data_IF_194532760237
#
_entry.id   IF_194532760237
#
_cell.length_a   1.000
_cell.length_b   1.000
_cell.length_c   1.000
_cell.angle_alpha   90.00
_cell.angle_beta   90.00
_cell.angle_gamma   90.00
#
_symmetry.space_group_name_H-M   'P 1'
#
loop_
_entity.id
_entity.type
_entity.pdbx_description
1 polymer ?
#
# COMPACT_ATOMS: atom_id res chain seq x y z
N UNK A 1 69.35 -16.31 -46.15
CA UNK A 1 68.50 -14.77 -46.89
C UNK A 1 67.06 -15.66 -46.42
N UNK A 2 66.07 -15.55 -45.57
CA UNK A 2 65.21 -15.98 -45.42
C UNK A 2 63.85 -15.40 -45.30
N UNK A 3 62.69 -15.60 -46.49
CA UNK A 3 61.80 -14.55 -46.81
C UNK A 3 60.85 -14.92 -45.93
N UNK A 4 60.29 -14.45 -45.26
CA UNK A 4 59.22 -14.43 -44.25
C UNK A 4 57.63 -13.86 -45.52
N UNK A 5 56.71 -15.15 -45.10
CA UNK A 5 55.61 -15.24 -46.16
C UNK A 5 54.34 -14.79 -44.94
N UNK A 6 54.06 -13.74 -45.33
CA UNK A 6 53.15 -13.58 -44.18
C UNK A 6 51.66 -13.47 -44.13
N UNK A 7 50.83 -14.68 -43.53
CA UNK A 7 49.64 -15.00 -43.95
C UNK A 7 48.58 -13.97 -43.25
N UNK A 8 48.04 -13.22 -43.99
CA UNK A 8 46.68 -12.60 -43.62
C UNK A 8 45.85 -13.57 -43.22
N UNK A 9 45.45 -13.47 -42.08
CA UNK A 9 43.88 -14.15 -41.59
C UNK A 9 43.04 -13.35 -41.55
N UNK A 10 42.14 -13.84 -42.88
CA UNK A 10 40.86 -12.78 -43.16
C UNK A 10 39.38 -13.43 -41.82
N UNK A 11 39.46 -12.54 -40.48
CA UNK A 11 38.51 -13.21 -39.97
C UNK A 11 37.50 -12.74 -40.19
N UNK A 12 36.35 -13.74 -41.50
CA UNK A 12 35.11 -13.29 -40.97
C UNK A 12 34.32 -13.00 -39.77
N UNK A 13 34.07 -11.84 -39.44
CA UNK A 13 33.25 -11.96 -38.18
C UNK A 13 32.05 -11.94 -38.73
N UNK A 14 30.95 -12.80 -39.10
CA UNK A 14 29.89 -12.53 -38.89
C UNK A 14 29.02 -11.64 -37.62
N UNK A 15 29.08 -10.17 -37.76
CA UNK A 15 27.99 -9.43 -36.65
C UNK A 15 26.76 -10.37 -36.77
N UNK A 16 26.20 -11.05 -35.64
CA UNK A 16 25.06 -10.67 -35.14
C UNK A 16 24.50 -9.78 -34.95
N UNK A 17 24.01 -8.73 -36.13
CA UNK A 17 23.32 -7.51 -35.75
C UNK A 17 22.02 -7.84 -34.55
N UNK A 18 22.16 -7.90 -33.11
CA UNK A 18 21.40 -7.23 -32.62
C UNK A 18 20.77 -6.27 -32.51
N UNK A 19 19.61 -5.76 -33.38
CA UNK A 19 18.62 -4.58 -33.55
C UNK A 19 18.93 -3.84 -31.63
N UNK A 20 19.80 -3.00 -31.58
CA UNK A 20 19.85 -2.39 -30.37
C UNK A 20 19.42 -1.29 -31.06
N UNK A 21 18.20 -0.73 -30.75
CA UNK A 21 17.60 0.25 -31.53
C UNK A 21 18.31 1.49 -31.17
N UNK A 22 19.48 2.67 -31.23
CA UNK A 22 20.02 3.75 -31.05
C UNK A 22 18.81 4.64 -31.05
N UNK A 23 18.90 5.24 -29.61
CA UNK A 23 17.87 6.65 -29.81
C UNK A 23 18.51 7.20 -30.69
N UNK A 24 17.18 8.07 -31.03
CA UNK A 24 17.12 8.77 -31.69
C UNK A 24 18.00 10.18 -31.35
N UNK A 25 18.67 11.34 -32.21
CA UNK A 25 19.33 12.06 -31.61
C UNK A 25 18.50 13.29 -30.91
N UNK A 26 17.37 12.90 -31.12
CA UNK A 26 15.88 14.05 -30.88
C UNK A 26 14.97 13.33 -29.86
N UNK A 27 15.08 12.24 -29.24
CA UNK A 27 14.78 11.38 -28.13
C UNK A 27 14.14 12.50 -26.90
N UNK A 28 13.08 12.56 -26.08
CA UNK A 28 12.95 13.54 -25.49
C UNK A 28 13.32 12.54 -24.02
N UNK A 29 13.64 12.98 -22.85
CA UNK A 29 14.28 12.13 -22.12
C UNK A 29 13.71 13.28 -20.54
N UNK A 30 12.36 12.20 -20.27
CA UNK A 30 11.60 12.64 -19.04
C UNK A 30 12.01 11.91 -17.65
N UNK A 31 12.33 12.45 -16.59
CA UNK A 31 13.00 12.69 -15.12
C UNK A 31 12.08 11.65 -14.26
N UNK A 32 12.09 11.08 -13.65
CA UNK A 32 11.34 9.86 -13.08
C UNK A 32 12.28 9.77 -11.33
N UNK A 33 11.71 11.10 -10.50
CA UNK A 33 12.34 10.79 -9.10
C UNK A 33 11.91 9.41 -8.11
N UNK A 34 12.82 8.66 -7.45
CA UNK A 34 12.33 7.68 -6.51
C UNK A 34 13.05 7.52 -5.53
N UNK A 35 12.50 7.30 -4.32
CA UNK A 35 13.35 6.82 -3.12
C UNK A 35 13.33 5.57 -2.45
N UNK A 36 14.61 5.28 -3.21
CA UNK A 36 14.58 3.89 -2.97
C UNK A 36 16.23 3.76 -2.35
N UNK A 37 16.28 3.20 -1.15
CA UNK A 37 17.50 2.77 -0.35
C UNK A 37 18.19 1.67 -1.03
N UNK A 38 19.44 1.83 -1.31
CA UNK A 38 20.37 0.50 -2.16
C UNK A 38 20.53 -0.13 -1.20
N UNK A 39 19.89 -0.86 -0.58
CA UNK A 39 20.30 -2.17 0.41
C UNK A 39 19.33 -3.27 -0.01
N UNK A 40 19.37 -3.98 -0.64
CA UNK A 40 19.00 -5.57 -0.82
C UNK A 40 17.43 -6.01 -1.64
N UNK A 41 17.77 -6.88 -2.13
CA UNK A 41 16.96 -7.22 -3.01
C UNK A 41 16.14 -6.92 -4.49
N UNK A 42 15.17 -7.74 -4.62
CA UNK A 42 14.51 -7.59 -6.53
C UNK A 42 14.83 -6.12 -6.63
N UNK A 43 15.22 -6.29 -7.77
CA UNK A 43 14.75 -5.02 -8.77
C UNK A 43 13.50 -4.86 -8.55
N UNK A 44 12.86 -3.35 -7.97
CA UNK A 44 11.37 -2.86 -8.24
C UNK A 44 10.74 -3.19 -9.84
N UNK A 45 9.37 -3.57 -9.75
CA UNK A 45 9.15 -3.91 -10.63
C UNK A 45 8.98 -2.80 -11.53
N UNK A 46 8.75 -1.61 -10.80
CA UNK A 46 8.97 -0.45 -11.62
C UNK A 46 10.28 0.31 -12.25
N UNK A 47 11.00 -0.07 -12.07
CA UNK A 47 12.49 0.28 -12.55
C UNK A 47 12.81 -0.91 -13.80
N UNK A 48 12.54 -2.32 -13.09
CA UNK A 48 12.59 -3.23 -14.52
C UNK A 48 11.30 -2.64 -15.37
N UNK A 49 10.27 -1.95 -15.45
CA UNK A 49 9.16 -1.40 -16.19
C UNK A 49 10.15 -0.20 -16.94
N UNK A 50 10.73 0.77 -16.18
CA UNK A 50 11.38 1.55 -17.47
C UNK A 50 12.32 1.14 -18.29
N UNK A 51 12.91 0.44 -17.85
CA UNK A 51 13.87 -0.64 -19.00
C UNK A 51 13.13 -1.25 -20.52
N UNK A 52 12.27 -1.80 -19.80
CA UNK A 52 11.17 -2.54 -21.03
C UNK A 52 10.32 -1.27 -21.76
N UNK A 53 9.84 0.03 -20.74
CA UNK A 53 9.57 1.25 -21.75
C UNK A 53 10.81 1.71 -22.81
N UNK A 54 11.77 2.05 -21.73
CA UNK A 54 12.96 2.58 -22.53
C UNK A 54 13.68 1.50 -24.04
N UNK A 55 13.65 0.26 -24.05
CA UNK A 55 13.66 -0.44 -25.15
C UNK A 55 12.42 -0.29 -26.29
N UNK A 56 11.06 -0.10 -25.58
CA UNK A 56 10.54 0.04 -26.69
C UNK A 56 9.80 1.15 -27.52
N UNK A 57 10.51 2.38 -26.53
CA UNK A 57 10.10 3.64 -27.12
C UNK A 57 11.41 4.51 -27.90
N UNK A 58 11.25 4.45 -28.78
CA UNK A 58 12.74 5.36 -29.75
C UNK A 58 12.43 7.10 -29.46
N UNK A 59 11.34 7.51 -28.93
CA UNK A 59 10.99 9.02 -29.15
C UNK A 59 10.92 9.34 -27.57
N UNK A 60 10.86 8.83 -26.42
CA UNK A 60 10.94 8.99 -25.08
C UNK A 60 11.67 8.07 -24.28
N UNK A 61 12.54 8.75 -23.58
CA UNK A 61 13.51 7.74 -22.37
C UNK A 61 13.20 8.45 -21.19
N UNK A 62 12.53 7.05 -20.23
CA UNK A 62 12.60 7.57 -19.00
C UNK A 62 14.30 7.67 -18.08
N UNK A 63 14.79 8.52 -17.64
CA UNK A 63 15.95 8.39 -16.78
C UNK A 63 15.41 8.82 -15.43
N UNK A 64 15.89 7.80 -14.14
CA UNK A 64 15.31 7.43 -13.06
C UNK A 64 16.53 8.28 -12.23
N UNK A 65 16.35 8.97 -10.95
CA UNK A 65 17.12 9.66 -10.24
C UNK A 65 16.52 9.66 -9.01
N UNK A 66 17.23 8.88 -8.27
CA UNK A 66 17.11 8.60 -6.65
C UNK A 66 17.75 9.23 -6.05
N UNK A 67 16.70 9.90 -4.65
CA UNK A 67 17.04 10.71 -4.19
C UNK A 67 17.53 10.32 -2.70
N UNK A 68 17.66 8.96 -2.63
CA UNK A 68 18.06 8.56 -1.53
C UNK A 68 19.48 8.00 -1.94
N UNK A 69 20.15 8.74 -2.90
CA UNK A 69 21.78 8.17 -3.08
C UNK A 69 22.53 9.73 -2.43
N UNK A 70 21.69 10.40 -2.76
CA UNK A 70 22.06 11.77 -2.25
C UNK A 70 21.75 12.09 -0.62
N UNK A 71 20.46 11.64 -0.22
CA UNK A 71 19.93 12.07 1.24
C UNK A 71 19.68 10.76 1.79
N UNK A 72 20.39 10.63 2.95
CA UNK A 72 19.85 9.20 3.59
C UNK A 72 18.58 9.53 4.24
N UNK A 73 17.84 10.42 4.54
CA UNK A 73 16.79 10.58 4.97
C UNK A 73 15.55 10.62 4.25
N UNK A 74 14.62 9.91 3.94
CA UNK A 74 14.06 10.09 3.51
C UNK A 74 12.68 11.41 2.54
N UNK A 75 12.68 11.79 4.21
CA UNK A 75 12.17 13.44 4.25
C UNK A 75 12.95 14.21 4.52
N UNK A 76 14.48 14.31 5.05
CA UNK A 76 15.14 14.96 3.85
C UNK A 76 15.03 15.59 2.56
N UNK A 77 14.91 13.93 2.09
CA UNK A 77 15.10 13.87 -0.08
C UNK A 77 13.56 14.43 -0.09
N UNK A 78 12.49 14.15 0.51
CA UNK A 78 10.64 14.73 -0.07
C UNK A 78 10.97 16.40 0.32
N UNK A 79 11.88 17.14 0.86
CA UNK A 79 11.95 18.44 1.57
C UNK A 79 12.66 18.91 0.09
N UNK A 80 13.36 18.67 0.02
CA UNK A 80 14.73 19.06 -1.23
C UNK A 80 13.83 18.76 -2.96
N UNK A 81 13.18 17.70 -2.88
CA UNK A 81 12.21 17.66 -3.97
C UNK A 81 11.08 18.72 -4.01
N UNK A 82 10.45 19.23 -2.98
CA UNK A 82 9.69 20.52 -2.61
C UNK A 82 10.11 21.55 -3.05
N UNK A 83 11.73 22.16 -2.56
CA UNK A 83 12.22 22.89 -2.80
C UNK A 83 12.49 22.93 -5.06
N UNK A 84 13.52 21.94 -5.29
CA UNK A 84 13.14 21.82 -6.94
C UNK A 84 12.21 22.09 -7.58
N UNK A 85 10.83 21.44 -7.06
CA UNK A 85 9.44 21.91 -7.71
C UNK A 85 8.70 23.27 -7.48
N UNK A 86 9.35 23.96 -6.54
CA UNK A 86 9.14 25.35 -6.23
C UNK A 86 9.63 26.29 -6.70
N UNK A 87 10.67 26.19 -7.12
CA UNK A 87 11.93 26.47 -7.96
C UNK A 87 11.47 26.33 -9.52
N UNK A 88 10.72 25.66 -9.96
CA UNK A 88 10.54 25.11 -11.30
C UNK A 88 11.62 23.91 -11.72
N UNK A 89 12.46 23.95 -11.33
CA UNK A 89 12.93 22.69 -11.24
C UNK A 89 13.09 20.92 -10.92
N UNK A 90 11.98 20.73 -11.08
CA UNK A 90 11.20 19.42 -10.66
C UNK A 90 11.59 18.48 -11.71
N UNK A 91 11.33 17.29 -10.78
CA UNK A 91 11.73 16.01 -11.99
C UNK A 91 9.90 16.19 -12.50
N UNK A 92 9.89 15.33 -13.97
CA UNK A 92 8.61 14.86 -14.46
C UNK A 92 7.52 14.35 -14.20
N UNK A 93 8.26 13.37 -13.31
CA UNK A 93 7.18 12.33 -12.23
C UNK A 93 7.97 11.96 -10.99
N UNK A 94 7.17 11.83 -10.53
CA UNK A 94 7.78 11.23 -8.80
C UNK A 94 6.85 9.99 -8.65
N UNK A 95 7.93 8.88 -8.86
CA UNK A 95 6.76 8.17 -7.42
C UNK A 95 7.69 8.23 -6.07
N UNK A 96 6.15 8.31 -5.23
CA UNK A 96 6.86 8.45 -3.55
C UNK A 96 6.27 6.78 -3.17
N UNK A 97 6.25 6.03 -3.62
CA UNK A 97 5.64 4.45 -3.06
C UNK A 97 4.93 4.57 -1.41
N UNK A 98 6.01 3.70 -0.56
CA UNK A 98 5.25 4.21 0.62
C UNK A 98 5.45 5.75 1.54
N UNK A 99 6.24 6.49 0.81
CA UNK A 99 6.24 7.84 1.65
C UNK A 99 4.95 8.70 0.83
N UNK A 100 3.96 8.33 -0.23
CA UNK A 100 2.90 8.91 -0.87
C UNK A 100 2.51 9.61 0.33
N UNK A 101 1.82 10.89 0.26
CA UNK A 101 1.07 12.01 1.53
C UNK A 101 0.14 12.36 0.93
N UNK A 102 -0.69 12.12 1.54
CA UNK A 102 -2.03 13.43 0.59
C UNK A 102 -2.16 14.53 0.89
N UNK A 103 -1.98 15.41 1.81
CA UNK A 103 -1.11 16.61 2.28
C UNK A 103 0.25 16.85 0.66
N UNK A 104 0.63 16.25 0.48
CA UNK A 104 1.79 16.45 -0.36
C UNK A 104 1.53 16.86 -1.56
N UNK A 105 0.68 15.51 -2.16
CA UNK A 105 -0.23 15.38 -3.42
C UNK A 105 -1.03 16.70 -3.59
N UNK A 106 -2.03 17.29 -2.28
CA UNK A 106 -2.56 18.55 -2.50
C UNK A 106 -2.09 19.79 -2.65
N UNK A 107 -0.50 19.53 -1.87
CA UNK A 107 -0.14 21.10 -1.74
C UNK A 107 0.64 21.91 -3.31
N UNK A 108 0.05 21.08 -4.16
CA UNK A 108 0.46 21.62 -5.73
C UNK A 108 2.03 20.98 -6.31
N UNK A 109 2.61 20.18 -5.48
CA UNK A 109 3.51 19.16 -5.96
C UNK A 109 3.10 18.59 -7.31
N UNK A 110 2.20 17.82 -7.59
CA UNK A 110 1.60 16.60 -8.22
C UNK A 110 0.65 17.52 -9.15
N UNK A 111 0.41 16.79 -10.30
CA UNK A 111 -0.85 17.58 -11.39
C UNK A 111 -1.51 16.59 -10.72
N UNK A 112 -3.29 16.96 -10.72
CA UNK A 112 -4.57 16.00 -11.18
C UNK A 112 -4.25 15.40 -12.47
N UNK A 113 -4.89 13.95 -11.95
CA UNK A 113 -4.28 13.43 -13.26
C UNK A 113 -6.14 13.07 -13.45
N UNK A 114 -6.94 13.49 -13.03
CA UNK A 114 -8.38 13.48 -13.47
C UNK A 114 -8.74 13.65 -14.72
N UNK A 115 -8.22 14.95 -15.62
CA UNK A 115 -8.76 15.29 -16.76
C UNK A 115 -7.60 14.20 -17.62
N UNK A 116 -6.85 13.64 -17.56
CA UNK A 116 -6.06 12.62 -18.28
C UNK A 116 -6.82 11.67 -18.52
N UNK A 117 -6.98 10.99 -17.44
CA UNK A 117 -8.24 9.64 -17.69
C UNK A 117 -9.87 10.29 -18.26
N UNK A 118 -10.07 11.29 -18.29
CA UNK A 118 -11.60 11.88 -18.55
C UNK A 118 -11.38 11.84 -20.18
N UNK A 119 -9.90 12.56 -20.76
CA UNK A 119 -9.84 12.47 -22.00
C UNK A 119 -9.00 11.77 -23.40
N UNK A 120 -8.75 11.41 -22.54
CA UNK A 120 -7.72 9.51 -23.48
C UNK A 120 -8.67 8.61 -23.25
N UNK A 121 -9.38 8.55 -24.45
CA UNK A 121 -10.25 7.82 -25.44
C UNK A 121 -9.57 6.32 -25.44
N UNK A 122 -8.46 5.98 -25.43
CA UNK A 122 -7.82 4.64 -25.11
C UNK A 122 -7.65 4.16 -23.83
N UNK A 123 -8.07 4.84 -22.70
CA UNK A 123 -8.26 4.57 -21.47
C UNK A 123 -9.51 3.42 -21.02
N UNK A 124 -8.99 2.61 -20.82
CA UNK A 124 -10.25 1.64 -20.72
C UNK A 124 -10.09 1.35 -19.23
N UNK A 125 -11.43 1.65 -18.32
CA UNK A 125 -11.81 1.85 -17.11
C UNK A 125 -12.38 0.07 -16.64
N UNK A 126 -12.93 -0.39 -18.09
CA UNK A 126 -13.93 -1.66 -17.72
C UNK A 126 -13.34 -3.03 -17.08
N UNK A 127 -11.83 -2.79 -17.64
CA UNK A 127 -10.69 -4.07 -17.63
C UNK A 127 -9.77 -3.34 -15.92
N UNK A 128 -10.47 -2.63 -15.06
CA UNK A 128 -9.83 -1.87 -13.94
C UNK A 128 -10.87 -2.57 -12.45
N UNK A 129 -10.26 -2.27 -11.77
CA UNK A 129 -11.16 -2.30 -10.34
C UNK A 129 -10.82 -0.80 -10.17
N UNK A 130 -11.89 0.57 -10.66
CA UNK A 130 -11.65 1.33 -10.71
C UNK A 130 -11.64 2.47 -9.18
N UNK A 131 -12.98 1.17 -8.50
CA UNK A 131 -12.94 1.88 -6.85
C UNK A 131 -11.41 1.72 -6.13
N UNK A 132 -10.78 1.10 -6.51
CA UNK A 132 -9.36 0.64 -5.79
C UNK A 132 -8.37 2.34 -6.49
N UNK A 133 -8.38 2.63 -7.87
CA UNK A 133 -7.78 4.02 -8.30
C UNK A 133 -8.49 4.92 -7.32
N UNK A 134 -9.94 4.95 -7.16
CA UNK A 134 -10.89 6.15 -6.85
C UNK A 134 -10.78 6.02 -5.21
N UNK A 135 -9.96 5.01 -4.46
CA UNK A 135 -9.89 4.99 -3.38
C UNK A 135 -8.58 5.96 -2.64
N UNK A 136 -7.87 6.51 -4.16
CA UNK A 136 -6.80 6.95 -3.60
C UNK A 136 -6.68 8.79 -4.22
N UNK A 137 -8.04 8.74 -4.60
CA UNK A 137 -8.40 10.15 -4.89
C UNK A 137 -8.37 11.63 -3.42
N UNK A 138 -8.11 12.71 -3.16
CA UNK A 138 -8.25 13.18 -2.41
C UNK A 138 -8.77 14.58 -3.06
N UNK A 139 -10.15 14.64 -1.59
CA UNK A 139 -11.16 15.20 -2.51
C UNK A 139 -12.21 14.49 -4.15
N UNK A 140 -11.89 15.41 -5.19
CA UNK A 140 -12.08 14.88 -6.49
C UNK A 140 -11.22 14.76 -7.16
N UNK A 141 -10.06 14.62 -6.98
CA UNK A 141 -8.45 14.67 -8.26
C UNK A 141 -7.62 13.39 -7.70
N UNK A 142 -6.89 12.94 -8.56
CA UNK A 142 -6.32 11.41 -8.12
C UNK A 142 -5.19 11.96 -9.12
N UNK A 143 -4.16 12.35 -7.54
CA UNK A 143 -2.57 12.96 -7.73
C UNK A 143 -1.86 11.34 -8.02
N UNK A 144 -2.10 10.64 -7.18
CA UNK A 144 -1.04 9.60 -7.56
C UNK A 144 -1.57 8.42 -8.57
N UNK A 145 -1.08 7.93 -9.44
CA UNK A 145 -1.55 6.01 -9.84
C UNK A 145 -0.93 5.31 -9.05
N UNK A 146 -1.57 4.34 -8.46
CA UNK A 146 -1.49 3.12 -8.23
C UNK A 146 -2.14 1.56 -8.20
N UNK A 147 -0.61 1.36 -9.30
CA UNK A 147 -0.77 0.40 -10.44
C UNK A 147 -1.23 -1.06 -9.69
N UNK A 148 -0.56 -1.47 -8.46
CA UNK A 148 -0.75 -2.28 -7.16
C UNK A 148 -1.04 -2.17 -5.91
N UNK A 149 -1.96 -2.87 -5.06
CA UNK A 149 -2.10 -2.48 -4.20
C UNK A 149 -2.25 -3.71 -3.16
N UNK A 150 -2.24 -3.86 -2.09
CA UNK A 150 -2.67 -4.26 -0.63
C UNK A 150 -4.08 -3.97 -0.06
N UNK A 151 -4.73 -5.38 0.83
CA UNK A 151 -5.77 -5.16 1.12
C UNK A 151 -5.69 -4.99 2.92
N UNK A 152 -5.77 -4.43 3.32
CA UNK A 152 -5.73 -4.03 4.90
C UNK A 152 -7.10 -4.18 5.20
N UNK A 153 -7.29 -5.16 6.42
CA UNK A 153 -8.74 -5.20 7.26
C UNK A 153 -8.65 -5.72 8.23
N UNK A 154 -9.31 -5.73 9.46
CA UNK A 154 -9.80 -6.45 10.62
C UNK A 154 -10.65 -7.95 9.87
N UNK A 155 -10.54 -9.12 10.20
CA UNK A 155 -11.39 -10.29 10.12
C UNK A 155 -11.72 -10.55 11.26
N UNK A 156 -12.86 -11.44 11.59
CA UNK A 156 -13.81 -11.89 12.86
C UNK A 156 -14.05 -12.83 12.34
N UNK A 157 -14.24 -13.90 13.45
CA UNK A 157 -15.46 -15.32 13.64
C UNK A 157 -16.13 -15.11 15.06
N UNK A 158 -15.75 -13.50 15.34
CA UNK A 158 -17.05 -13.47 16.70
C UNK A 158 -18.32 -13.50 15.94
N UNK A 159 -19.31 -13.97 16.87
CA UNK A 159 -20.35 -14.09 15.75
C UNK A 159 -21.21 -13.07 16.35
N UNK A 160 -21.01 -12.01 17.66
CA UNK A 160 -21.61 -10.68 17.44
C UNK A 160 -20.91 -9.48 16.42
N UNK A 161 -19.90 -10.08 15.60
CA UNK A 161 -19.35 -8.68 15.07
C UNK A 161 -19.17 -9.49 13.90
N UNK A 162 -19.05 -10.64 13.38
CA UNK A 162 -19.48 -11.73 12.01
C UNK A 162 -20.66 -11.27 11.31
N UNK A 163 -22.01 -10.57 12.30
CA UNK A 163 -22.89 -10.33 11.19
C UNK A 163 -23.27 -8.72 10.64
N UNK A 164 -22.20 -8.16 11.00
CA UNK A 164 -21.75 -6.59 10.53
C UNK A 164 -21.39 -6.78 9.23
N UNK A 165 -21.83 -5.86 8.37
CA UNK A 165 -21.47 -5.32 7.27
C UNK A 165 -20.15 -4.24 6.99
N UNK A 166 -19.97 -3.54 8.12
CA UNK A 166 -18.88 -2.44 8.50
C UNK A 166 -18.86 -2.18 9.85
N UNK A 167 -17.94 -2.18 11.11
CA UNK A 167 -17.99 -2.17 12.24
C UNK A 167 -17.71 -0.58 12.47
N UNK A 168 -18.62 -0.21 13.35
CA UNK A 168 -18.59 1.37 13.90
C UNK A 168 -17.71 1.56 15.06
N UNK A 169 -16.87 2.63 15.96
CA UNK A 169 -16.15 2.19 17.14
C UNK A 169 -17.48 2.36 18.09
N UNK A 170 -19.02 2.36 18.25
CA UNK A 170 -19.59 2.37 19.04
C UNK A 170 -19.73 0.42 19.56
N UNK A 171 -19.95 -0.13 17.85
CA UNK A 171 -19.78 -1.51 17.81
C UNK A 171 -18.59 -2.60 18.56
N UNK A 172 -17.64 -1.63 18.32
CA UNK A 172 -16.64 -2.12 18.66
C UNK A 172 -16.24 -2.06 20.06
N UNK A 173 -16.52 -1.04 21.07
CA UNK A 173 -16.75 -1.07 22.22
C UNK A 173 -17.66 -1.42 22.92
N UNK A 174 -18.87 -1.83 22.24
CA UNK A 174 -19.95 -2.80 23.01
C UNK A 174 -19.46 -4.25 22.89
N UNK A 175 -19.74 -4.49 21.83
CA UNK A 175 -18.93 -6.39 21.73
C UNK A 175 -17.97 -6.48 22.68
N UNK A 176 -16.93 -5.54 22.99
CA UNK A 176 -15.74 -5.78 23.98
C UNK A 176 -15.80 -5.36 25.31
N UNK A 177 -16.65 -4.72 25.66
CA UNK A 177 -17.38 -4.82 26.88
C UNK A 177 -18.44 -5.79 27.33
N UNK A 178 -19.14 -6.80 26.13
CA UNK A 178 -20.11 -8.21 26.62
C UNK A 178 -18.73 -9.40 26.34
N UNK A 179 -17.81 -9.24 25.92
CA UNK A 179 -17.16 -10.26 25.72
C UNK A 179 -16.90 -10.81 27.44
N UNK A 180 -16.22 -12.33 27.06
CA UNK A 180 -15.33 -12.67 28.30
C UNK A 180 -14.55 -11.50 29.09
N UNK A 181 -13.88 -12.14 30.73
CA UNK A 181 -13.24 -11.44 31.08
C UNK A 181 -11.81 -11.97 30.61
N UNK A 182 -11.44 -13.38 30.20
CA UNK A 182 -10.48 -13.35 29.34
C UNK A 182 -10.41 -12.95 27.95
N UNK A 183 -11.12 -12.88 27.12
CA UNK A 183 -11.57 -12.04 25.84
C UNK A 183 -10.02 -11.15 26.07
N UNK A 184 -9.61 -10.76 24.26
CA UNK A 184 -8.69 -10.20 24.04
C UNK A 184 -9.69 -9.33 22.97
N UNK A 185 -9.13 -7.67 22.56
CA UNK A 185 -9.27 -7.33 21.18
C UNK A 185 -8.94 -8.04 19.56
N UNK A 186 -7.57 -8.25 20.26
CA UNK A 186 -6.39 -8.64 19.00
C UNK A 186 -5.43 -8.98 19.75
N UNK A 187 -4.23 -10.21 19.19
CA UNK A 187 -3.36 -10.42 19.64
C UNK A 187 -2.47 -9.37 19.35
N UNK A 188 -1.87 -9.55 20.90
CA UNK A 188 -0.90 -8.04 20.78
C UNK A 188 -1.26 -6.46 21.19
N UNK A 189 -2.59 -6.46 21.93
CA UNK A 189 -3.34 -5.42 22.32
C UNK A 189 -2.76 -4.39 23.37
N UNK A 190 -1.87 -3.66 22.76
CA UNK A 190 -1.46 -2.37 23.92
C UNK A 190 -2.44 -0.94 23.28
N UNK A 191 -2.11 -0.19 24.76
CA UNK A 191 -3.16 1.18 24.59
C UNK A 191 -2.48 1.73 23.27
N UNK A 192 -1.27 1.44 22.80
CA UNK A 192 -0.73 2.06 21.34
C UNK A 192 -1.01 1.53 20.57
N UNK A 193 -0.91 -0.23 20.65
CA UNK A 193 -1.49 -0.66 19.29
C UNK A 193 -3.22 -0.66 19.13
N UNK A 194 -3.84 -0.29 20.07
CA UNK A 194 -5.14 -0.36 20.46
C UNK A 194 -5.55 0.92 19.37
N UNK A 195 -4.39 2.30 20.13
CA UNK A 195 -4.56 3.48 19.41
C UNK A 195 -4.39 3.34 17.67
N UNK A 196 -3.48 2.65 17.72
CA UNK A 196 -2.77 2.51 16.11
C UNK A 196 -3.90 1.80 15.06
N UNK A 197 -4.54 1.17 15.36
CA UNK A 197 -5.35 0.13 14.94
C UNK A 197 -6.54 0.98 14.63
N UNK A 198 -6.93 1.85 15.43
CA UNK A 198 -8.13 2.80 15.44
C UNK A 198 -7.83 4.06 14.03
N UNK A 199 -6.85 4.61 14.51
CA UNK A 199 -5.82 5.98 13.83
C UNK A 199 -5.71 5.82 12.43
N UNK A 200 -5.41 4.31 12.26
CA UNK A 200 -4.51 4.23 10.89
C UNK A 200 -5.53 4.09 9.87
N UNK A 201 -6.68 3.65 10.30
CA UNK A 201 -7.74 3.85 8.93
C UNK A 201 -8.94 5.06 9.20
N UNK A 202 -8.58 6.25 10.15
CA UNK A 202 -9.53 7.14 10.63
C UNK A 202 -9.24 8.24 10.64
N UNK A 203 -7.80 8.99 10.38
CA UNK A 203 -7.54 10.19 9.94
C UNK A 203 -7.71 10.73 9.25
N UNK A 204 -8.37 10.42 8.16
CA UNK A 204 -9.36 11.25 6.94
C UNK A 204 -10.84 11.52 7.94
N UNK A 205 -11.08 10.83 8.65
CA UNK A 205 -12.61 11.90 9.49
C UNK A 205 -11.89 12.69 10.31
N UNK A 206 -10.88 13.43 10.74
CA UNK A 206 -10.45 14.04 11.54
C UNK A 206 -9.56 15.22 11.31
N UNK A 207 -9.21 15.03 9.44
CA UNK A 207 -8.56 15.85 8.29
C UNK A 207 -9.52 15.79 7.22
N UNK A 208 -9.75 17.10 6.49
CA UNK A 208 -9.95 17.71 5.50
C UNK A 208 -8.68 18.06 4.97
N UNK A 209 -7.91 17.59 3.96
CA UNK A 209 -6.97 17.62 3.19
C UNK A 209 -6.76 18.52 2.54
N UNK A 210 -7.93 18.64 1.92
CA UNK A 210 -8.88 20.05 0.24
C UNK A 210 -8.83 21.30 1.15
N UNK A 211 -9.84 21.24 2.17
CA UNK A 211 -9.69 22.63 2.65
C UNK A 211 -8.05 23.00 4.23
N UNK A 212 -7.60 22.10 4.12
CA UNK A 212 -6.62 22.11 5.22
C UNK A 212 -6.83 22.28 7.08
N UNK A 213 -7.95 21.46 7.06
CA UNK A 213 -8.37 21.57 8.62
C UNK A 213 -8.43 20.67 9.09
N UNK A 214 -8.22 20.40 10.60
CA UNK A 214 -8.63 19.24 11.56
C UNK A 214 -9.59 19.34 12.53
N UNK A 215 -9.94 18.41 13.03
CA UNK A 215 -10.86 18.18 14.12
C UNK A 215 -10.70 17.27 15.20
N UNK A 216 -9.59 17.23 15.72
CA UNK A 216 -8.75 16.14 16.47
C UNK A 216 -9.57 16.49 18.24
N UNK A 217 -10.13 17.57 18.90
CA UNK A 217 -10.80 18.10 19.88
C UNK A 217 -12.05 17.98 19.98
N UNK A 218 -13.01 16.67 19.23
CA UNK A 218 -14.25 16.78 19.18
C UNK A 218 -14.40 15.37 19.70
N UNK A 219 -15.33 14.93 20.40
CA UNK A 219 -16.19 13.78 21.34
C UNK A 219 -15.79 12.55 20.92
N UNK A 220 -15.70 12.48 19.39
CA UNK A 220 -15.57 10.86 18.78
C UNK A 220 -13.41 10.43 18.57
N UNK A 221 -13.14 11.24 18.46
CA UNK A 221 -11.54 11.47 18.73
C UNK A 221 -11.27 11.44 20.50
N UNK A 222 -11.96 11.96 21.54
CA UNK A 222 -11.72 11.70 22.37
C UNK A 222 -12.09 10.04 23.08
N UNK A 223 -13.00 9.70 22.48
CA UNK A 223 -13.20 8.35 22.95
C UNK A 223 -12.30 7.38 22.38
N UNK A 224 -11.94 7.62 21.32
CA UNK A 224 -10.92 6.82 21.00
C UNK A 224 -9.76 6.86 21.74
N UNK A 225 -9.12 8.31 22.63
CA UNK A 225 -8.18 8.14 24.07
C UNK A 225 -8.60 7.27 24.66
N UNK A 226 -9.89 7.58 25.05
CA UNK A 226 -10.79 6.70 26.53
C UNK A 226 -10.29 5.48 25.91
N UNK A 227 -10.86 4.66 25.26
CA UNK A 227 -11.47 3.26 24.74
C UNK A 227 -9.12 2.95 24.53
N UNK A 228 -8.68 3.06 24.08
CA UNK A 228 -7.07 2.78 23.86
C UNK A 228 -6.51 3.01 24.73
N UNK A 229 -7.10 3.65 26.00
CA UNK A 229 -6.26 4.00 27.57
C UNK A 229 -6.77 3.00 28.32
N UNK A 230 -8.02 2.15 28.24
CA UNK A 230 -7.84 0.89 29.21
C UNK A 230 -7.23 -0.14 28.98
N UNK A 231 -6.22 -0.23 28.15
CA UNK A 231 -5.49 -1.38 27.65
C UNK A 231 -4.32 -1.39 28.32
N UNK A 232 -3.41 -2.86 28.26
CA UNK A 232 -2.20 -2.62 29.02
C UNK A 232 -1.04 -1.97 28.21
N UNK A 233 0.00 -1.46 28.55
CA UNK A 233 0.71 -0.28 28.81
C UNK A 233 2.16 -1.38 27.91
N UNK A 234 2.15 -2.61 28.35
CA UNK A 234 2.97 -3.73 27.62
C UNK A 234 2.34 -5.11 27.85
N UNK A 235 2.81 -5.89 26.49
CA UNK A 235 2.36 -7.02 26.72
C UNK A 235 3.08 -7.99 28.11
N UNK A 236 2.31 -8.55 28.48
CA UNK A 236 2.87 -9.83 29.44
C UNK A 236 2.87 -10.98 28.35
N UNK A 237 3.84 -11.08 27.46
CA UNK A 237 4.57 -12.55 27.13
C UNK A 237 4.33 -13.43 27.92
N UNK A 238 3.40 -14.42 28.25
CA UNK A 238 3.64 -15.84 28.63
C UNK A 238 3.41 -16.81 27.30
N UNK A 239 4.96 -17.68 27.55
CA UNK A 239 5.20 -18.90 26.36
C UNK A 239 4.03 -19.50 25.87
N UNK A 240 2.87 -19.41 26.83
CA UNK A 240 1.87 -20.19 26.48
C UNK A 240 0.69 -19.89 25.32
N UNK A 241 1.17 -18.37 24.49
CA UNK A 241 0.00 -17.78 23.91
C UNK A 241 0.43 -18.48 22.60
N UNK A 242 -0.61 -18.87 21.92
CA UNK A 242 -0.61 -19.49 20.19
C UNK A 242 -1.70 -18.58 19.86
N UNK A 243 -1.33 -17.84 18.64
CA UNK A 243 -1.92 -16.70 18.30
C UNK A 243 -3.51 -17.60 17.42
N UNK A 244 -2.78 -18.94 16.57
CA UNK A 244 -4.37 -20.01 16.46
C UNK A 244 -5.30 -20.30 17.83
N UNK A 245 -4.44 -20.44 18.70
CA UNK A 245 -5.31 -21.19 20.13
C UNK A 245 -6.47 -19.93 20.50
N UNK A 246 -5.89 -18.95 20.39
CA UNK A 246 -6.69 -17.49 21.05
C UNK A 246 -7.86 -17.53 20.07
N UNK A 247 -7.94 -17.91 18.07
CA UNK A 247 -8.81 -17.65 17.34
C UNK A 247 -9.90 -19.03 18.10
N UNK A 248 -9.00 -20.40 17.73
CA UNK A 248 -9.79 -21.74 18.01
C UNK A 248 -10.63 -21.31 19.32
N UNK A 249 -10.60 -21.34 20.49
CA UNK A 249 -10.50 -20.58 21.45
C UNK A 249 -11.82 -19.46 21.99
N UNK A 250 -11.99 -18.60 20.26
CA UNK A 250 -12.77 -17.91 20.41
C UNK A 250 -12.84 -16.76 21.36
N UNK A 251 -11.28 -16.31 22.14
CA UNK A 251 -11.02 -15.12 23.21
C UNK A 251 -10.68 -14.00 22.52
N UNK A 252 -10.09 -13.87 20.78
CA UNK A 252 -9.91 -12.59 20.27
C UNK A 252 -11.21 -12.35 19.45
N UNK A 253 -11.27 -10.76 19.66
CA UNK A 253 -12.38 -10.59 18.48
C UNK A 253 -12.05 -10.36 17.59
N UNK A 254 -11.07 -9.86 17.24
CA UNK A 254 -10.41 -9.26 15.84
C UNK A 254 -8.71 -9.89 15.31
N UNK A 255 -8.57 -10.12 14.65
CA UNK A 255 -7.59 -9.81 13.82
C UNK A 255 -7.20 -8.95 12.12
N UNK A 256 -5.66 -8.50 12.90
CA UNK A 256 -5.52 -7.53 11.83
C UNK A 256 -5.20 -8.83 10.74
N UNK A 257 -5.40 -8.14 9.02
CA UNK A 257 -4.62 -8.90 7.72
C UNK A 257 -4.27 -8.17 6.80
N UNK A 258 -3.31 -8.33 6.07
CA UNK A 258 -2.46 -7.49 5.01
C UNK A 258 -2.36 -8.69 3.92
N UNK A 259 -3.43 -8.16 3.08
CA UNK A 259 -3.18 -9.18 1.97
C UNK A 259 -2.67 -8.55 0.77
N UNK A 260 -1.48 -9.28 0.41
CA UNK A 260 -0.19 -8.75 -0.23
C UNK A 260 -0.29 -9.72 -1.47
N UNK A 261 -0.84 -11.36 -1.13
CA UNK A 261 -1.05 -12.59 -1.91
C UNK A 261 -2.25 -12.90 -2.05
N UNK A 262 -2.86 -13.34 -3.51
CA UNK A 262 -3.92 -14.16 -3.09
C UNK A 262 -4.22 -15.37 -2.14
N UNK A 263 -3.40 -15.96 -1.69
CA UNK A 263 -2.88 -16.79 -1.01
C UNK A 263 -3.25 -16.27 0.15
N UNK A 264 -3.33 -15.20 0.89
CA UNK A 264 -3.33 -14.83 2.09
C UNK A 264 -5.10 -14.85 2.59
N UNK A 265 -5.72 -15.42 1.88
CA UNK A 265 -7.68 -15.53 1.78
C UNK A 265 -7.36 -17.07 2.72
N UNK A 266 -6.66 -17.81 1.68
CA UNK A 266 -6.33 -19.19 2.47
C UNK A 266 -6.00 -19.36 3.50
N UNK A 267 -4.71 -18.80 3.68
CA UNK A 267 -4.03 -18.62 5.08
C UNK A 267 -4.58 -17.81 5.92
N UNK A 268 -5.20 -16.93 5.94
CA UNK A 268 -5.82 -16.30 6.64
C UNK A 268 -7.48 -17.33 7.06
N UNK A 269 -8.26 -18.24 6.57
CA UNK A 269 -9.18 -19.08 6.94
C UNK A 269 -8.44 -20.10 7.44
N UNK A 270 -7.47 -20.47 7.26
CA UNK A 270 -6.52 -21.36 7.56
C UNK A 270 -6.50 -21.32 9.37
N UNK A 271 -5.94 -20.37 9.65
CA UNK A 271 -5.55 -19.42 10.80
C UNK A 271 -6.56 -19.32 11.90
N UNK A 272 -7.73 -18.68 11.43
CA UNK A 272 -9.20 -18.48 11.79
C UNK A 272 -9.95 -20.18 12.29
N UNK A 273 -9.73 -21.25 11.44
CA UNK A 273 -10.48 -22.67 11.59
C UNK A 273 -11.72 -22.85 10.65
N UNK A 274 -12.29 -21.27 10.12
CA UNK A 274 -13.25 -21.15 9.21
C UNK A 274 -13.28 -19.83 8.31
N UNK A 275 -14.12 -20.01 7.75
CA UNK A 275 -14.28 -18.32 6.25
C UNK A 275 -14.82 -17.38 8.04
N UNK A 276 -13.76 -16.57 7.82
CA UNK A 276 -13.92 -15.43 8.86
C UNK A 276 -14.79 -14.27 7.61
N UNK A 277 -15.27 -13.37 8.33
CA UNK A 277 -15.88 -11.72 8.40
C UNK A 277 -14.74 -10.70 7.88
N UNK A 278 -14.64 -10.52 7.06
CA UNK A 278 -13.76 -9.10 6.53
C UNK A 278 -14.75 -7.87 7.21
N UNK A 279 -14.15 -7.39 8.53
CA UNK A 279 -15.19 -6.35 8.92
C UNK A 279 -14.55 -5.26 8.44
N UNK A 280 -13.07 -4.95 8.30
CA UNK A 280 -12.68 -4.26 7.97
C UNK A 280 -12.44 -2.94 9.58
N UNK A 281 -12.07 -1.60 9.63
CA UNK A 281 -11.69 -0.73 10.10
C UNK A 281 -12.78 -0.25 11.37
N UNK A 282 -12.73 0.00 12.49
CA UNK A 282 -13.46 0.32 12.87
C UNK A 282 -13.93 1.89 13.03
N UNK A 283 -14.82 2.60 12.23
CA UNK A 283 -14.88 4.08 11.88
C UNK A 283 -16.62 4.63 12.11
N UNK A 284 -16.84 6.07 12.88
CA UNK A 284 -18.22 6.55 12.50
C UNK A 284 -19.14 5.73 11.27
N UNK A 285 -18.33 6.24 9.99
CA UNK A 285 -19.19 5.89 8.80
C UNK A 285 -19.15 4.11 8.82
N UNK A 286 -18.40 3.35 9.35
CA UNK A 286 -17.86 2.26 9.11
C UNK A 286 -17.14 2.14 7.96
N UNK A 287 -16.05 2.06 7.47
CA UNK A 287 -14.74 1.90 6.36
C UNK A 287 -14.62 0.24 5.94
N UNK A 288 -15.03 -0.66 5.87
CA UNK A 288 -14.89 -1.87 5.28
C UNK A 288 -13.42 -2.01 5.45
N UNK A 289 -12.86 -3.06 4.74
CA UNK A 289 -11.68 -3.16 4.10
C UNK A 289 -11.14 -2.02 3.35
N UNK A 290 -9.74 -1.46 3.46
CA UNK A 290 -9.22 -0.40 3.16
C UNK A 290 -7.93 -0.99 1.65
N UNK A 291 -7.61 0.02 0.84
CA UNK A 291 -6.22 0.26 -0.09
C UNK A 291 -5.53 0.68 0.29
N UNK A 292 -3.87 -0.23 0.68
CA UNK A 292 -2.96 0.28 0.99
C UNK A 292 -1.65 0.31 -0.30
N UNK A 293 -0.91 1.07 -0.48
CA UNK A 293 0.41 1.16 -1.58
C UNK A 293 0.96 -0.34 -1.50
N UNK A 294 0.89 -0.97 -2.31
CA UNK A 294 2.11 -1.97 -2.28
C UNK A 294 3.44 -1.64 -2.53
N UNK A 295 3.80 -0.94 -3.62
CA UNK A 295 5.09 -0.47 -3.92
C UNK A 295 5.59 0.95 -4.61
N UNK A 296 4.40 1.32 -5.55
CA UNK A 296 4.22 2.46 -6.70
C UNK A 296 3.04 3.43 -6.34
N UNK A 297 3.38 4.81 -6.23
CA UNK A 297 2.24 5.93 -6.11
C UNK A 297 3.07 6.44 -6.62
N UNK A 298 2.92 6.52 -8.09
CA UNK A 298 3.73 7.71 -9.14
C UNK A 298 2.54 8.42 -9.85
N UNK A 299 2.94 9.90 -9.83
CA UNK A 299 2.29 10.78 -10.48
C UNK A 299 3.41 11.96 -11.27
N UNK A 300 2.10 12.80 -11.89
CA UNK A 300 3.11 13.98 -12.93
C UNK A 300 3.40 15.21 -11.83
N UNK A 301 4.99 15.82 -11.53
CA UNK A 301 5.04 16.51 -11.14
C UNK A 301 4.03 17.91 -12.07
N UNK A 302 4.15 18.81 -10.70
CA UNK A 302 3.28 19.79 -10.97
C UNK A 302 4.43 21.02 -12.21
N UNK A 303 4.98 20.85 -12.38
CA UNK A 303 6.11 21.47 -13.11
C UNK A 303 6.88 20.78 -14.20
N UNK A 304 6.14 19.78 -14.46
CA UNK A 304 6.74 18.99 -15.60
C UNK A 304 6.06 19.92 -17.15
N UNK A 305 6.44 19.78 -18.14
CA UNK A 305 6.75 20.17 -19.09
C UNK A 305 6.04 19.37 -20.59
N UNK A 306 6.40 18.19 -19.85
CA UNK A 306 6.12 17.01 -20.71
C UNK A 306 5.15 15.86 -20.08
N UNK A 307 3.92 16.54 -19.87
CA UNK A 307 2.69 15.89 -18.71
C UNK A 307 1.89 14.84 -19.97
N UNK A 308 1.64 15.04 -21.06
CA UNK A 308 1.44 14.07 -21.89
C UNK A 308 1.96 12.97 -22.02
N UNK A 309 3.78 12.95 -22.40
CA UNK A 309 4.28 11.30 -22.59
C UNK A 309 4.45 11.35 -20.74
N UNK A 310 4.49 11.78 -20.02
CA UNK A 310 4.52 11.31 -18.48
C UNK A 310 2.67 10.43 -18.56
N UNK A 311 1.95 10.97 -18.96
CA UNK A 311 0.35 10.32 -18.67
C UNK A 311 1.17 8.79 -19.69
N UNK A 312 1.73 8.91 -20.58
CA UNK A 312 1.69 7.86 -21.72
C UNK A 312 2.29 6.89 -20.68
N UNK A 313 3.41 7.12 -19.97
CA UNK A 313 4.49 6.58 -19.10
C UNK A 313 3.47 5.65 -17.91
N UNK A 314 2.67 6.54 -17.02
CA UNK A 314 1.69 5.94 -16.16
C UNK A 314 0.50 5.33 -16.30
N UNK A 315 -0.04 5.85 -17.93
CA UNK A 315 -0.89 4.38 -18.05
C UNK A 315 -0.51 3.52 -18.72
N UNK A 316 0.68 3.31 -19.08
CA UNK A 316 1.32 1.65 -19.37
C UNK A 316 1.61 1.14 -18.52
N UNK A 317 1.58 1.58 -16.91
CA UNK A 317 1.29 0.27 -15.67
C UNK A 317 0.47 -0.51 -15.03
N UNK A 318 -1.21 0.16 -16.17
CA UNK A 318 -2.22 -0.39 -16.01
C UNK A 318 -2.23 -1.34 -17.25
N UNK A 319 -1.47 -1.59 -18.24
CA UNK A 319 -1.61 -2.72 -19.74
C UNK A 319 -0.93 -4.26 -18.94
N UNK A 320 -1.72 -5.25 -19.28
CA UNK A 320 -1.47 -6.12 -19.11
C UNK A 320 0.14 -6.73 -18.58
N UNK A 321 1.12 -6.13 -19.78
CA UNK A 321 2.29 -6.71 -19.84
C UNK A 321 2.34 -6.50 -18.63
N UNK A 322 2.49 -4.93 -17.93
CA UNK A 322 2.59 -5.16 -16.58
C UNK A 322 2.50 -5.25 -15.40
N UNK A 323 0.80 -5.68 -15.50
CA UNK A 323 0.11 -6.15 -14.86
C UNK A 323 -0.06 -7.36 -14.49
N UNK A 324 0.27 -8.46 -15.55
CA UNK A 324 0.53 -9.90 -15.32
C UNK A 324 1.70 -10.18 -14.48
N UNK A 325 2.96 -8.88 -14.34
CA UNK A 325 3.92 -9.39 -13.97
C UNK A 325 4.49 -8.32 -12.38
N UNK A 326 2.91 -8.20 -11.86
CA UNK A 326 2.87 -7.61 -10.44
C UNK A 326 3.10 -8.84 -9.80
N UNK A 327 4.62 -8.68 -8.53
CA UNK A 327 4.63 -9.61 -7.76
C UNK A 327 4.38 -8.67 -6.18
N UNK A 328 4.56 -7.61 -6.05
CA UNK A 328 4.10 -6.91 -4.62
C UNK A 328 2.55 -6.39 -4.79
N UNK A 329 1.74 -7.22 -4.27
CA UNK A 329 0.39 -6.73 -3.74
C UNK A 329 -0.15 -7.56 -5.27
N UNK A 330 -1.61 -7.02 -5.12
CA UNK A 330 -2.49 -7.43 -6.47
C UNK A 330 -2.94 -6.32 -7.12
N UNK A 331 -2.70 -6.95 -8.72
CA UNK A 331 -2.82 -6.05 -9.56
C UNK A 331 -4.17 -5.08 -9.76
N UNK A 332 -3.98 -4.01 -10.10
CA UNK A 332 -5.70 -3.41 -10.40
C UNK A 332 -6.50 -3.72 -11.93
N UNK A 333 -5.81 -4.37 -12.39
CA UNK A 333 -6.33 -5.21 -13.91
C UNK A 333 -7.28 -6.43 -13.02
N UNK A 334 -8.06 -6.29 -14.24
CA UNK A 334 -9.34 -7.18 -13.61
C UNK A 334 -9.08 -8.33 -14.19
N UNK A 335 -8.26 -8.27 -15.72
CA UNK A 335 -8.03 -9.69 -15.77
C UNK A 335 -7.05 -10.33 -15.88
N UNK A 336 -6.04 -9.51 -15.27
CA UNK A 336 -4.45 -10.00 -14.54
C UNK A 336 -4.63 -10.59 -12.94
N UNK A 337 -5.41 -10.29 -12.20
CA UNK A 337 -6.10 -10.58 -11.25
C UNK A 337 -6.55 -11.93 -11.36
N UNK A 338 -8.08 -12.21 -12.44
CA UNK A 338 -8.65 -13.14 -12.37
C UNK A 338 -7.63 -14.17 -13.18
N UNK A 339 -6.87 -14.13 -14.46
CA UNK A 339 -5.73 -14.86 -14.12
C UNK A 339 -5.01 -15.71 -13.43
N UNK A 340 -4.81 -14.84 -12.56
CA UNK A 340 -4.02 -15.47 -11.08
C UNK A 340 -4.74 -16.24 -10.17
N UNK A 341 -5.93 -15.90 -10.11
CA UNK A 341 -6.86 -16.79 -8.87
C UNK A 341 -7.06 -17.92 -9.89
N UNK A 342 -7.24 -17.89 -11.16
CA UNK A 342 -7.48 -18.99 -12.24
C UNK A 342 -6.20 -20.03 -11.71
N UNK A 343 -5.08 -20.10 -11.90
CA UNK A 343 -3.76 -20.07 -11.86
C UNK A 343 -3.92 -20.69 -10.21
N UNK A 344 -4.05 -20.17 -9.53
CA UNK A 344 -4.51 -20.61 -8.00
C UNK A 344 -5.26 -21.48 -7.38
N UNK A 345 -5.92 -21.46 -8.23
CA UNK A 345 -6.89 -22.76 -7.82
C UNK A 345 -6.46 -23.76 -8.36
N UNK A 346 -5.51 -23.96 -9.45
CA UNK A 346 -4.77 -25.14 -9.79
C UNK A 346 -3.84 -25.38 -8.95
N UNK A 347 -3.85 -27.20 -8.58
CA UNK A 347 -2.80 -27.74 -8.07
C UNK A 347 -1.37 -28.21 -9.24
N UNK A 348 -0.47 -27.56 -8.78
CA UNK A 348 0.46 -27.83 -9.59
C UNK A 348 1.26 -28.83 -8.90
N UNK A 349 1.97 -30.19 -9.80
CA UNK A 349 3.18 -31.14 -9.39
C UNK A 349 4.43 -31.10 -9.87
N UNK A 350 5.06 -31.72 -9.12
CA UNK A 350 6.07 -31.82 -9.44
C UNK A 350 7.01 -32.96 -9.87
N UNK A 351 8.09 -33.32 -11.07
CA UNK A 351 8.48 -33.83 -11.42
C UNK A 351 8.33 -35.71 -10.56
N UNK A 352 8.07 -35.55 -9.59
CA UNK A 352 7.53 -36.89 -8.65
C UNK A 352 6.12 -37.04 -8.35
N UNK A 353 5.45 -36.11 -8.92
CA UNK A 353 4.02 -36.09 -8.81
C UNK A 353 3.54 -35.78 -7.44
N UNK A 354 4.37 -34.95 -6.59
CA UNK A 354 4.45 -34.61 -5.72
C UNK A 354 3.64 -32.82 -5.50
N UNK A 355 2.60 -32.79 -4.80
CA UNK A 355 1.81 -31.50 -4.78
C UNK A 355 3.28 -30.25 -4.62
N UNK A 356 2.82 -28.97 -5.60
CA UNK A 356 4.03 -28.06 -5.30
C UNK A 356 3.39 -27.05 -3.86
N UNK A 357 4.15 -26.86 -3.03
CA UNK A 357 3.54 -25.76 -1.99
C UNK A 357 3.64 -24.26 -2.58
N UNK A 358 2.61 -23.39 -2.48
CA UNK A 358 2.69 -22.40 -3.35
C UNK A 358 2.99 -21.38 -2.29
N UNK A 359 2.51 -21.83 -0.97
CA UNK A 359 2.74 -20.68 0.14
C UNK A 359 2.73 -21.12 1.43
N UNK A 360 3.31 -21.15 2.64
CA UNK A 360 3.74 -22.00 3.85
C UNK A 360 3.61 -20.81 4.72
N UNK A 361 2.43 -20.99 5.80
CA UNK A 361 2.38 -20.31 7.18
C UNK A 361 2.82 -21.08 8.68
N UNK A 362 3.75 -20.43 8.73
CA UNK A 362 4.93 -21.15 9.90
C UNK A 362 4.58 -20.12 11.09
N UNK A 363 4.36 -20.86 11.77
CA UNK A 363 3.56 -20.07 13.26
C UNK A 363 4.85 -20.79 14.33
N UNK A 364 5.43 -19.99 14.94
CA UNK A 364 6.79 -20.24 15.85
C UNK A 364 6.45 -21.54 16.66
N UNK A 365 5.79 -22.05 16.98
CA UNK A 365 5.05 -22.97 18.25
C UNK A 365 4.46 -24.46 17.38
N UNK A 366 4.02 -24.13 15.95
CA UNK A 366 3.59 -24.97 15.65
C UNK A 366 3.81 -25.73 14.09
N UNK A 367 3.24 -27.02 13.94
CA UNK A 367 4.02 -27.11 12.73
C UNK A 367 3.40 -26.66 11.59
N UNK A 368 4.32 -26.09 10.67
CA UNK A 368 4.06 -25.63 9.22
C UNK A 368 2.38 -25.69 8.61
N UNK A 369 1.67 -25.09 8.62
CA UNK A 369 0.57 -25.60 7.64
C UNK A 369 1.09 -25.16 5.84
N UNK A 370 0.69 -25.73 4.97
CA UNK A 370 0.77 -25.69 3.11
C UNK A 370 -0.27 -25.43 2.85
N UNK A 371 -0.16 -23.93 1.53
CA UNK A 371 -1.27 -23.79 0.81
C UNK A 371 -0.84 -24.60 -0.67
N UNK A 372 -1.98 -25.01 -0.89
CA UNK A 372 -1.30 -25.52 -2.19
C UNK A 372 -2.45 -25.19 -3.29
N UNK A 373 -3.36 -24.73 -2.98
CA UNK A 373 -4.62 -24.26 -4.35
C UNK A 373 -5.31 -23.23 -3.38
N UNK A 374 -6.11 -22.46 -3.79
CA UNK A 374 -7.25 -22.28 -3.40
C UNK A 374 -8.58 -22.61 -3.62
N UNK A 375 -9.62 -22.39 -2.59
CA UNK A 375 -10.91 -23.01 -2.70
C UNK A 375 -11.56 -21.73 -3.93
N UNK A 376 -13.07 -22.33 -4.26
CA UNK A 376 -13.48 -21.15 -4.75
C UNK A 376 -14.25 -19.67 -4.05
N UNK A 377 -14.56 -20.52 -3.11
CA UNK A 377 -15.09 -19.81 -1.38
C UNK A 377 -13.97 -18.91 -1.30
N UNK A 378 -12.89 -19.39 -1.15
CA UNK A 378 -11.60 -18.11 -1.23
C UNK A 378 -11.43 -16.72 -2.13
N UNK A 379 -11.36 -17.58 -3.25
CA UNK A 379 -11.82 -16.63 -4.43
C UNK A 379 -13.25 -15.54 -4.04
N UNK A 380 -14.14 -16.01 -4.45
CA UNK A 380 -15.61 -15.14 -4.25
C UNK A 380 -14.96 -14.56 -2.86
N UNK A 381 -14.44 -15.00 -1.68
CA UNK A 381 -14.31 -13.95 -0.93
C UNK A 381 -13.36 -12.79 -0.98
N UNK A 382 -12.49 -12.78 -1.55
CA UNK A 382 -11.50 -12.30 -2.18
C UNK A 382 -12.12 -10.90 -3.19
N UNK A 383 -12.79 -11.97 -3.81
CA UNK A 383 -13.55 -10.79 -5.04
C UNK A 383 -14.29 -10.00 -4.08
N UNK A 384 -15.24 -10.19 -3.31
CA UNK A 384 -16.14 -9.64 -2.29
C UNK A 384 -15.44 -8.60 -1.65
N UNK A 385 -14.45 -9.09 -1.18
CA UNK A 385 -13.79 -7.67 -0.17
C UNK A 385 -13.28 -6.77 -1.35
N UNK A 386 -12.67 -6.86 -2.74
CA UNK A 386 -12.33 -6.20 -3.06
C UNK A 386 -13.11 -4.90 -3.44
N UNK A 387 -14.13 -5.38 -4.13
CA UNK A 387 -15.75 -4.67 -4.29
C UNK A 387 -16.05 -3.86 -3.69
N UNK A 388 -15.81 -3.94 -2.17
CA UNK A 388 -16.18 -3.26 -1.24
C UNK A 388 -14.74 -1.96 -0.85
N UNK A 389 -14.26 -2.19 -1.08
CA UNK A 389 -12.93 -1.38 -0.67
C UNK A 389 -13.48 0.42 -1.72
N UNK A 390 -13.44 1.13 -0.50
CA UNK A 390 -14.45 2.56 -1.14
C UNK A 390 -13.27 3.40 -0.42
N UNK A 391 -11.89 2.94 0.34
CA UNK A 391 -11.10 4.13 1.37
C UNK A 391 -9.88 3.49 1.22
N UNK A 392 -8.53 4.22 1.20
CA UNK A 392 -6.64 3.51 1.45
C UNK A 392 -6.57 4.16 2.69
N UNK A 393 -5.48 3.33 3.25
CA UNK A 393 -5.13 3.32 4.64
C UNK A 393 -3.95 4.15 4.45
N UNK A 394 -4.02 5.05 3.46
CA UNK A 394 -2.74 5.86 3.23
C UNK A 394 -2.58 6.76 4.45
N UNK A 395 -1.92 6.70 5.25
CA UNK A 395 -1.47 8.10 6.38
C UNK A 395 -0.21 8.79 6.03
N UNK A 396 -0.75 9.83 6.56
CA UNK A 396 -0.05 10.99 6.49
C UNK A 396 1.22 10.50 7.66
N UNK A 397 2.56 10.05 7.77
CA UNK A 397 3.60 9.80 8.55
C UNK A 397 3.85 10.95 9.55
N UNK A 398 4.24 12.69 9.40
CA UNK A 398 4.50 13.19 10.04
C UNK A 398 3.06 13.63 11.18
N UNK A 399 2.24 14.03 10.45
CA UNK A 399 0.46 13.77 11.27
C UNK A 399 0.70 12.70 12.07
N UNK A 400 0.54 11.63 11.66
CA UNK A 400 0.80 9.80 12.79
C UNK A 400 1.81 10.11 13.84
N UNK A 401 3.14 10.60 13.62
CA UNK A 401 3.92 10.88 14.66
C UNK A 401 3.49 11.58 15.72
N UNK A 402 3.27 13.03 15.24
CA UNK A 402 2.89 13.89 16.16
C UNK A 402 1.51 13.50 17.28
N UNK A 403 0.44 12.50 16.29
CA UNK A 403 -0.62 12.18 17.36
C UNK A 403 0.37 10.92 18.20
N UNK A 404 1.00 9.56 17.92
CA UNK A 404 1.59 9.32 18.68
C UNK A 404 2.63 9.56 19.80
N UNK A 405 3.16 11.02 19.37
CA UNK A 405 3.66 11.69 20.89
C UNK A 405 2.81 11.97 21.45
N UNK A 406 1.88 12.58 21.14
CA UNK A 406 1.13 13.36 22.27
C UNK A 406 0.30 12.52 23.56
N UNK A 407 -0.17 11.31 22.70
CA UNK A 407 -1.06 9.87 23.28
C UNK A 407 0.16 9.36 23.95
N UNK A 408 1.45 9.44 24.10
CA UNK A 408 2.31 8.99 24.87
C UNK A 408 2.36 9.57 26.17
N UNK A 409 1.86 11.01 26.28
CA UNK A 409 1.66 11.70 27.75
C UNK A 409 0.07 11.13 28.49
N UNK A 410 -0.29 10.87 27.18
CA UNK A 410 -1.82 10.27 28.20
C UNK A 410 -1.13 8.86 28.68
N UNK A 411 -0.54 8.01 27.81
CA UNK A 411 -0.39 6.73 28.04
C UNK A 411 0.32 5.99 29.71
N UNK A 412 1.68 6.90 29.42
CA UNK A 412 2.53 7.26 30.66
C UNK A 412 2.77 8.22 31.70
N UNK A 413 2.34 9.21 30.94
CA UNK A 413 2.03 10.38 32.40
C UNK A 413 1.40 10.87 33.32
N UNK A 414 -0.06 10.18 32.81
CA UNK A 414 -1.54 10.65 33.06
C UNK A 414 -2.24 11.94 32.96
N UNK A 415 -1.63 12.02 31.63
CA UNK A 415 -2.20 13.71 31.18
C UNK A 415 -4.21 13.08 31.12
N UNK A 416 -4.44 13.78 31.16
CA UNK A 416 -6.51 13.62 30.57
C UNK A 416 -6.77 13.33 29.20
N UNK A 417 -7.54 13.11 28.69
CA UNK A 417 -7.62 12.90 27.23
C UNK A 417 -8.22 14.14 26.57
N UNK A 418 -8.84 14.88 27.51
CA UNK A 418 -9.17 16.37 27.06
C UNK A 418 -8.25 17.49 26.71
N UNK A 419 -6.96 17.37 27.75
CA UNK A 419 -5.82 18.39 27.08
C UNK A 419 -4.68 17.46 25.96
N UNK A 420 -4.86 15.96 25.81
CA UNK A 420 -4.14 15.81 25.26
C UNK A 420 -4.90 15.91 23.66
N UNK A 421 -6.03 15.35 23.25
CA UNK A 421 -6.95 16.33 22.14
C UNK A 421 -6.67 17.58 21.90
N UNK A 422 -6.84 18.32 22.79
CA UNK A 422 -6.52 19.96 22.65
C UNK A 422 -5.01 20.26 21.94
N UNK A 423 -3.92 19.55 22.40
CA UNK A 423 -3.03 19.52 21.75
C UNK A 423 -2.49 19.34 20.88
N UNK A 424 -2.94 17.77 20.20
CA UNK A 424 -3.01 16.94 18.99
C UNK A 424 -3.59 18.01 18.10
N UNK A 425 -4.89 18.82 18.33
CA UNK A 425 -5.84 19.81 17.60
C UNK A 425 -4.91 20.88 17.37
N UNK A 426 -4.23 21.39 18.28
CA UNK A 426 -3.40 22.44 17.97
C UNK A 426 -2.28 22.22 17.05
N UNK A 427 -1.09 21.17 17.46
CA UNK A 427 -0.25 20.53 16.38
C UNK A 427 -0.73 20.26 15.31
N UNK A 428 -1.81 19.20 15.14
CA UNK A 428 -2.07 18.85 13.64
C UNK A 428 -2.77 20.25 12.49
N UNK A 429 -3.11 21.42 13.69
CA UNK A 429 -3.86 22.33 12.74
C UNK A 429 -2.29 23.12 11.82
N UNK A 430 -1.62 23.37 13.01
CA UNK A 430 -0.07 24.09 12.73
C UNK A 430 0.49 23.01 11.00
N UNK A 431 0.61 22.02 11.84
CA UNK A 431 1.39 21.28 10.70
C UNK A 431 0.39 21.25 9.24
N UNK A 432 -0.43 20.63 8.79
CA UNK A 432 -1.27 21.06 7.80
C UNK A 432 -1.23 22.65 7.32
N UNK A 433 -1.32 23.22 8.35
CA UNK A 433 -1.54 25.08 7.77
C UNK A 433 -0.18 25.02 6.85
N UNK A 434 0.94 24.56 7.54
CA UNK A 434 2.45 25.26 7.06
C UNK A 434 2.63 23.95 5.18
N UNK A 435 1.87 22.92 5.40
CA UNK A 435 1.90 22.24 4.10
C UNK A 435 1.45 22.95 3.46
N UNK A 436 0.76 23.56 3.11
CA UNK A 436 -0.48 24.15 2.27
C UNK A 436 0.61 26.13 1.68
#
# INVERSE_FOLDING_TARGET
MEKRIMWILLVLCLGLIGCDTMPSEDAKTLTLAVFKSGYGGARSALLQWVEVYNENHSDVKIQVVNYLEEYQDPYEAINQLKIEISAGNGPDMINFGSLYSPLDASCGMMTDLSPFIQEDKSFDNQDLYYNILQAFEVGDSLYALVPSYIIDSYVTVNRELAGLENMNMKQLVDAYNRADEDSILFPGETKKAVFGMICYGSLENYVDWDKGTCCFDGDSFKEILHFANQFPEKLNWTDEYSVKAVFVEGRALLYPVSIDSVYDITGTRMVMGETPTYIGYPFDSGYGSMASIADIAIGISSTSQNKEEAWEFLKSLLDSEFQDNVRNGLPVRVSSLEQRLEEAMQAEFDENGEKVVKEVLDFADEEPEYIYEMSIEDVETLKSVIRKIEHNATVDRNLYNILLEEVDYLFNDGRNEEDVADIIQNRASVYISEGK
#
